data_IF_234864689280
#
_entry.id   IF_234864689280
#
_cell.length_a   1.000
_cell.length_b   1.000
_cell.length_c   1.000
_cell.angle_alpha   90.00
_cell.angle_beta   90.00
_cell.angle_gamma   90.00
#
_symmetry.space_group_name_H-M   'P 1'
#
loop_
_entity.id
_entity.type
_entity.pdbx_description
1 polymer ?
#
# COMPACT_ATOMS: atom_id res chain seq x y z
N UNK A 1 14.91 -12.83 18.33
CA UNK A 1 14.18 -12.84 16.95
C UNK A 1 14.92 -12.58 15.70
N UNK A 2 14.72 -13.37 14.69
CA UNK A 2 15.49 -13.25 13.24
C UNK A 2 15.03 -11.73 12.66
N UNK A 3 16.29 -10.49 12.30
CA UNK A 3 15.58 -9.13 12.46
C UNK A 3 14.92 -9.16 10.98
N UNK A 4 14.94 -9.72 9.95
CA UNK A 4 13.92 -9.97 8.89
C UNK A 4 12.65 -10.44 9.43
N UNK A 5 12.65 -11.57 9.93
CA UNK A 5 11.22 -11.99 10.15
C UNK A 5 10.76 -10.78 11.26
N UNK A 6 11.23 -9.88 11.83
CA UNK A 6 10.74 -9.01 12.71
C UNK A 6 10.39 -7.64 11.36
N UNK A 7 11.32 -7.64 10.54
CA UNK A 7 10.76 -6.46 9.16
C UNK A 7 9.56 -6.79 8.80
N UNK A 8 9.80 -8.18 7.97
CA UNK A 8 8.74 -8.91 7.36
C UNK A 8 7.25 -8.25 8.24
N UNK A 9 7.60 -8.69 9.08
CA UNK A 9 6.20 -8.46 9.80
C UNK A 9 5.49 -7.30 10.13
N UNK A 10 6.66 -5.79 10.93
CA UNK A 10 6.46 -4.70 11.04
C UNK A 10 5.62 -4.48 8.99
N UNK A 11 6.48 -4.26 8.22
CA UNK A 11 5.86 -4.14 6.95
C UNK A 11 4.45 -4.79 6.56
N UNK A 12 4.35 -5.94 6.43
CA UNK A 12 2.54 -6.74 6.29
C UNK A 12 2.21 -6.07 7.41
N UNK A 13 1.84 -5.22 8.88
CA UNK A 13 1.00 -5.01 9.45
C UNK A 13 1.37 -3.57 8.69
N UNK A 14 1.87 -2.61 8.64
CA UNK A 14 1.94 -1.34 8.23
C UNK A 14 1.26 -1.36 6.54
N UNK A 15 1.20 -2.17 5.84
CA UNK A 15 0.99 -2.76 4.44
C UNK A 15 -0.61 -2.94 4.65
N UNK A 16 -0.84 -3.38 5.66
CA UNK A 16 -2.50 -3.76 6.33
C UNK A 16 -3.27 -2.46 6.57
N UNK A 17 -2.65 -1.52 7.52
CA UNK A 17 -3.27 -0.46 7.54
C UNK A 17 -3.53 0.88 7.00
N UNK A 18 -2.81 0.28 5.54
CA UNK A 18 -3.03 1.35 4.48
C UNK A 18 -4.08 1.06 3.94
N UNK A 19 -5.09 -0.21 3.81
CA UNK A 19 -6.05 -0.73 3.75
C UNK A 19 -6.22 -0.64 2.13
N UNK A 20 -4.93 -1.51 1.31
CA UNK A 20 -4.69 -1.59 -0.09
C UNK A 20 -6.07 -2.54 -0.80
N UNK A 21 -6.56 -1.76 -2.20
CA UNK A 21 -7.46 -2.16 -3.07
C UNK A 21 -6.63 -2.57 -4.24
N UNK A 22 -7.30 -2.97 -5.32
CA UNK A 22 -7.13 -3.74 -6.88
C UNK A 22 -5.65 -4.13 -6.46
N UNK A 23 -4.65 -3.65 -7.37
CA UNK A 23 -3.28 -4.18 -7.38
C UNK A 23 -2.41 -3.73 -6.34
N UNK A 24 -2.23 -3.45 -5.57
CA UNK A 24 -2.18 -2.92 -4.03
C UNK A 24 -2.19 -4.07 -2.94
N UNK A 25 -3.55 -4.87 -3.30
CA UNK A 25 -3.93 -5.78 -2.40
C UNK A 25 -3.46 -7.01 -2.59
N UNK A 26 -3.70 -7.32 -3.71
CA UNK A 26 -2.63 -8.75 -4.64
C UNK A 26 -1.60 -8.55 -3.69
N UNK A 27 -0.85 -7.31 -4.15
CA UNK A 27 0.55 -7.43 -3.62
C UNK A 27 1.01 -7.63 -1.79
N UNK A 28 -0.37 -7.38 -1.44
CA UNK A 28 -0.48 -7.78 0.43
C UNK A 28 -0.67 -8.87 0.13
N UNK A 29 -1.80 -9.24 -0.32
CA UNK A 29 -1.66 -10.88 -0.07
C UNK A 29 -0.39 -11.80 -0.20
N UNK A 30 0.45 -11.58 -1.48
CA UNK A 30 1.64 -11.88 -1.88
C UNK A 30 2.42 -12.60 -0.36
N UNK A 31 2.59 -11.06 -0.33
CA UNK A 31 2.86 -10.94 1.22
C UNK A 31 2.94 -11.70 2.41
N UNK A 32 1.69 -11.43 2.69
CA UNK A 32 0.83 -12.79 3.91
C UNK A 32 1.51 -14.13 3.19
N UNK A 33 1.18 -14.00 2.10
CA UNK A 33 1.38 -15.39 2.14
C UNK A 33 3.13 -16.09 2.19
N UNK A 34 3.93 -15.43 1.63
CA UNK A 34 4.98 -15.83 2.26
C UNK A 34 5.67 -15.30 3.52
N UNK A 35 5.01 -14.45 4.35
CA UNK A 35 5.56 -14.60 5.86
C UNK A 35 5.01 -15.58 6.47
N UNK A 36 3.29 -16.16 6.15
CA UNK A 36 2.70 -17.40 6.63
C UNK A 36 3.73 -18.08 6.52
N UNK A 37 4.45 -18.88 5.08
CA UNK A 37 5.37 -19.95 4.64
C UNK A 37 6.54 -19.66 5.50
N UNK A 38 7.08 -18.33 5.76
CA UNK A 38 8.81 -18.01 6.85
C UNK A 38 8.32 -18.54 8.04
N UNK A 39 7.06 -18.08 8.28
CA UNK A 39 6.85 -18.90 9.60
C UNK A 39 7.01 -20.44 9.71
N UNK A 40 6.26 -20.83 9.23
CA UNK A 40 6.25 -22.30 8.90
C UNK A 40 7.58 -23.17 8.78
N UNK A 41 8.15 -22.46 7.89
CA UNK A 41 9.67 -23.26 7.48
C UNK A 41 10.72 -23.39 8.75
N UNK A 42 11.22 -24.43 8.35
CA UNK A 42 12.29 -24.91 9.53
C UNK A 42 13.73 -24.47 8.76
N UNK A 43 13.98 -24.73 7.90
CA UNK A 43 14.89 -23.86 7.11
C UNK A 43 15.42 -22.64 7.47
N UNK A 44 16.71 -22.42 7.72
CA UNK A 44 16.58 -21.15 7.65
C UNK A 44 17.62 -20.04 6.56
N UNK A 45 17.74 -20.57 5.66
CA UNK A 45 18.11 -20.28 4.38
C UNK A 45 16.49 -19.44 3.72
N UNK A 46 15.74 -20.31 4.06
CA UNK A 46 14.69 -20.18 2.94
C UNK A 46 13.60 -19.35 3.97
N UNK A 47 13.50 -19.55 5.35
CA UNK A 47 13.25 -18.70 6.35
C UNK A 47 13.19 -16.68 6.12
N UNK A 48 15.15 -16.59 6.06
CA UNK A 48 15.10 -15.53 5.70
C UNK A 48 14.77 -14.96 3.90
N UNK A 49 14.79 -15.80 2.95
CA UNK A 49 14.02 -15.23 1.68
C UNK A 49 12.93 -15.10 2.10
N UNK A 50 12.33 -15.75 2.77
CA UNK A 50 10.63 -15.76 2.06
C UNK A 50 10.32 -14.44 3.32
N UNK A 51 11.23 -14.21 3.92
CA UNK A 51 10.98 -13.01 4.80
C UNK A 51 11.28 -11.92 4.22
N UNK A 52 12.19 -11.79 3.81
CA UNK A 52 12.81 -10.39 2.90
C UNK A 52 11.93 -10.63 1.60
N UNK A 53 11.50 -11.49 1.33
CA UNK A 53 10.15 -11.28 0.08
C UNK A 53 8.80 -10.58 0.34
N UNK A 54 8.68 -11.40 1.76
CA UNK A 54 7.18 -10.37 2.28
C UNK A 54 8.08 -8.87 2.63
N UNK A 55 8.15 -8.90 3.44
CA UNK A 55 8.64 -7.22 3.68
C UNK A 55 8.46 -6.38 2.32
N UNK A 56 9.20 -6.92 1.49
CA UNK A 56 9.75 -6.83 -0.25
C UNK A 56 8.05 -6.11 -1.15
N UNK A 57 7.16 -6.97 -0.74
CA UNK A 57 5.80 -6.93 -1.49
C UNK A 57 5.16 -6.74 -0.52
N UNK A 58 5.06 -6.37 0.90
CA UNK A 58 4.31 -5.35 1.96
C UNK A 58 4.74 -4.20 1.58
N UNK A 59 6.00 -3.48 1.47
CA UNK A 59 6.23 -1.93 1.17
C UNK A 59 5.79 -1.80 -0.30
N UNK A 60 5.67 -2.70 -0.87
CA UNK A 60 5.51 -2.26 -2.53
C UNK A 60 3.93 -2.02 -2.30
N UNK A 61 3.19 -2.33 -1.97
CA UNK A 61 1.79 -2.80 -1.49
C UNK A 61 1.15 -1.20 -0.34
N UNK A 62 2.09 -1.03 0.32
CA UNK A 62 2.19 0.19 1.30
C UNK A 62 2.42 0.87 -0.26
N UNK A 63 3.41 1.80 -0.25
CA UNK A 63 3.73 2.57 -1.66
C UNK A 63 2.72 2.24 -2.68
N UNK A 64 1.86 1.67 -3.41
CA UNK A 64 1.00 1.29 -4.49
C UNK A 64 -0.08 1.92 -3.44
N UNK A 65 -0.76 2.01 -2.30
CA UNK A 65 -1.96 2.78 -1.76
C UNK A 65 -2.16 3.51 -1.43
N UNK A 66 -0.86 4.26 -0.68
CA UNK A 66 -0.28 5.73 -1.01
C UNK A 66 -0.30 6.38 -2.46
N UNK A 67 -0.34 5.92 -3.16
CA UNK A 67 0.06 6.21 -4.77
C UNK A 67 -1.44 6.33 -5.36
N UNK A 68 -2.51 5.72 -4.90
CA UNK A 68 -4.05 5.81 -5.21
C UNK A 68 -4.30 6.55 -4.45
N UNK A 69 -4.11 7.09 -2.98
CA UNK A 69 -4.89 7.88 -2.18
C UNK A 69 -4.64 9.10 -3.03
N UNK A 70 -3.19 9.43 -2.88
CA UNK A 70 -2.79 10.38 -3.30
C UNK A 70 -3.56 11.00 -4.63
N UNK A 71 -3.80 10.29 -5.71
CA UNK A 71 -4.41 10.65 -6.98
C UNK A 71 -5.58 10.72 -6.65
N UNK A 72 -6.58 10.14 -5.93
CA UNK A 72 -7.89 10.78 -5.75
C UNK A 72 -7.88 11.82 -5.30
N UNK A 73 -6.87 12.19 -4.21
CA UNK A 73 -6.71 13.69 -3.71
C UNK A 73 -6.57 14.32 -4.40
N UNK A 74 -5.75 14.23 -5.59
CA UNK A 74 -5.51 15.55 -6.47
C UNK A 74 -6.81 15.35 -7.74
N UNK A 75 -7.26 14.27 -7.90
CA UNK A 75 -8.49 14.31 -8.46
C UNK A 75 -10.01 14.93 -8.43
N UNK A 76 -9.57 14.53 -6.86
CA UNK A 76 -10.80 15.41 -5.67
C UNK A 76 -10.50 16.68 -5.94
N UNK A 77 -9.26 17.54 -5.71
CA UNK A 77 -9.07 18.85 -5.84
C UNK A 77 -9.04 19.40 -7.08
N UNK A 78 -9.11 18.76 -7.87
CA UNK A 78 -8.98 19.15 -9.25
C UNK A 78 -10.45 19.54 -9.77
N UNK A 79 -11.69 18.37 -9.39
CA UNK A 79 -13.03 18.87 -9.61
C UNK A 79 -13.46 19.73 -9.40
N UNK A 80 -13.40 19.87 -7.50
CA UNK A 80 -13.88 21.00 -6.80
C UNK A 80 -13.07 22.03 -7.45
N UNK A 81 -12.16 22.18 -7.86
CA UNK A 81 -11.41 23.85 -8.43
C UNK A 81 -12.01 24.07 -9.91
N UNK A 82 -12.64 22.87 -10.65
CA UNK A 82 -13.04 23.42 -12.02
C UNK A 82 -14.82 23.65 -11.28
N UNK A 83 -15.21 23.30 -10.63
CA UNK A 83 -16.60 23.81 -10.00
C UNK A 83 -16.45 25.05 -9.68
N UNK A 84 -15.58 25.65 -8.46
CA UNK A 84 -15.39 26.81 -8.43
C UNK A 84 -15.22 27.54 -9.37
N UNK A 85 -14.25 27.45 -9.98
CA UNK A 85 -13.91 28.12 -11.30
C UNK A 85 -15.87 28.38 -12.25
N UNK A 86 -16.77 27.21 -12.28
CA UNK A 86 -18.31 27.46 -12.96
C UNK A 86 -18.84 28.58 -12.53
N UNK A 87 -18.59 28.47 -10.97
CA UNK A 87 -19.31 29.36 -10.38
C UNK A 87 -19.18 30.53 -10.60
N UNK A 88 -18.22 30.77 -9.97
CA UNK A 88 -17.54 32.04 -9.98
C UNK A 88 -17.50 32.61 -11.79
N UNK A 89 -17.20 31.98 -12.71
CA UNK A 89 -17.76 32.58 -14.52
C UNK A 89 -19.58 32.83 -14.19
N UNK A 90 -20.32 32.11 -14.09
CA UNK A 90 -22.07 32.48 -13.43
C UNK A 90 -22.14 33.37 -12.76
N UNK A 91 -21.58 33.98 -11.75
CA UNK A 91 -21.51 34.95 -10.65
C UNK A 91 -21.24 36.60 -10.93
N UNK A 92 -20.10 36.41 -12.33
CA UNK A 92 -19.59 37.54 -12.37
C UNK A 92 -20.42 37.71 -14.17
N UNK A 93 -21.42 37.10 -14.49
CA UNK A 93 -22.41 37.60 -15.78
C UNK A 93 -23.30 37.96 -15.50
N UNK A 94 -23.73 37.99 -14.10
CA UNK A 94 -24.98 38.94 -13.39
C UNK A 94 -24.77 39.65 -13.08
#
# INVERSE_FOLDING_TARGET
MDVAMAAAERAVLAAEAAQPRGQAAQALEQARGQWLSAQETRRKSDKLRLAEAAAANADLAQARARLDAAREEVESRAARNADLRRRLLVNREN
#
